data_IF_555829873560
#
_entry.id   IF_555829873560
#
_cell.length_a   1.000
_cell.length_b   1.000
_cell.length_c   1.000
_cell.angle_alpha   90.00
_cell.angle_beta   90.00
_cell.angle_gamma   90.00
#
_symmetry.space_group_name_H-M   'P 1'
#
loop_
_entity.id
_entity.type
_entity.pdbx_description
1 polymer ?
#
# COMPACT_ATOMS: atom_id res chain seq x y z
N UNK A 1 -13.12 -7.75 -10.14
CA UNK A 1 -14.64 -8.41 -10.51
C UNK A 1 -15.60 -7.23 -10.77
N UNK A 2 -15.48 -6.53 -9.87
CA UNK A 2 -16.72 -5.34 -9.84
C UNK A 2 -16.03 -4.38 -10.50
N UNK A 3 -14.91 -4.21 -10.56
CA UNK A 3 -13.94 -2.77 -11.20
C UNK A 3 -14.16 -1.63 -10.40
N UNK A 4 -14.27 -2.02 -8.96
CA UNK A 4 -13.76 -1.06 -7.94
C UNK A 4 -12.81 -1.21 -6.74
N UNK A 5 -11.82 -0.31 -6.82
CA UNK A 5 -11.05 -0.54 -5.66
C UNK A 5 -11.13 0.24 -4.38
N UNK A 6 -10.73 -0.11 -3.29
CA UNK A 6 -11.02 0.89 -2.38
C UNK A 6 -9.53 0.76 -1.36
N UNK A 7 -9.57 2.25 -0.92
CA UNK A 7 -8.01 2.50 0.08
C UNK A 7 -8.84 3.98 1.08
N UNK A 8 -8.29 3.85 2.13
CA UNK A 8 -8.33 4.68 3.40
C UNK A 8 -6.95 4.94 4.11
N UNK A 9 -6.86 5.51 4.74
CA UNK A 9 -5.85 6.00 5.71
C UNK A 9 -5.99 5.74 6.64
N UNK A 10 -5.56 5.34 7.98
CA UNK A 10 -5.47 5.45 9.50
C UNK A 10 -5.67 7.36 10.09
N UNK A 11 -4.17 7.84 9.93
CA UNK A 11 -4.66 9.65 9.97
C UNK A 11 -3.71 10.02 9.00
N UNK A 12 -4.27 11.51 8.43
CA UNK A 12 -3.80 12.12 6.93
C UNK A 12 -2.44 12.12 7.71
N UNK A 13 -1.75 11.61 6.99
CA UNK A 13 -0.19 11.90 7.77
C UNK A 13 0.93 11.41 5.89
N UNK A 14 1.92 12.33 5.90
CA UNK A 14 2.60 11.98 4.40
C UNK A 14 2.94 10.66 4.11
N UNK A 15 3.35 10.22 5.78
CA UNK A 15 3.32 8.63 5.28
C UNK A 15 2.14 7.47 5.09
N UNK A 16 1.52 8.04 5.16
CA UNK A 16 -0.37 7.66 4.90
C UNK A 16 -0.27 7.59 3.17
N UNK A 17 -0.66 9.12 2.87
CA UNK A 17 -1.01 9.43 1.57
C UNK A 17 -0.67 9.13 0.71
N UNK A 18 1.24 9.02 0.86
CA UNK A 18 2.09 8.49 -0.28
C UNK A 18 1.81 7.11 -0.46
N UNK A 19 1.06 5.93 0.65
CA UNK A 19 0.69 5.05 -0.01
C UNK A 19 -0.44 5.23 -0.88
N UNK A 20 -1.19 6.27 -0.16
CA UNK A 20 -2.62 6.05 -0.81
C UNK A 20 -2.56 6.65 -2.55
N UNK A 21 -1.60 7.74 -2.89
CA UNK A 21 -1.10 7.82 -3.77
C UNK A 21 -0.42 6.95 -4.89
N UNK A 22 0.28 6.21 -4.37
CA UNK A 22 0.89 5.23 -5.20
C UNK A 22 0.23 3.81 -5.53
N UNK A 23 -1.05 3.74 -4.80
CA UNK A 23 -2.29 3.04 -5.41
C UNK A 23 -3.33 3.32 -6.02
N UNK A 24 -3.10 4.87 -6.01
CA UNK A 24 -3.94 5.77 -7.23
C UNK A 24 -3.24 5.19 -8.42
N UNK A 25 -1.89 5.66 -8.45
CA UNK A 25 -0.92 5.84 -10.00
C UNK A 25 -0.93 4.30 -10.73
N UNK A 26 -1.00 3.32 -9.33
CA UNK A 26 -1.12 1.99 -10.14
C UNK A 26 -2.37 1.65 -10.99
N UNK A 27 -3.92 1.90 -10.06
CA UNK A 27 -4.50 2.00 -10.87
C UNK A 27 -5.00 2.58 -12.11
N UNK A 28 -4.21 3.53 -12.06
CA UNK A 28 -4.18 4.72 -13.47
C UNK A 28 -3.24 3.54 -14.25
N UNK A 29 -2.32 3.35 -14.19
CA UNK A 29 -1.18 2.34 -15.06
C UNK A 29 -1.84 1.24 -15.58
N UNK A 30 -2.43 1.12 -14.51
CA UNK A 30 -3.57 -0.79 -15.29
C UNK A 30 -4.28 -0.08 -16.27
N UNK A 31 -5.55 0.89 -15.77
CA UNK A 31 -6.32 1.07 -16.89
C UNK A 31 -5.68 1.58 -17.91
N UNK A 32 -4.15 2.59 -18.50
CA UNK A 32 -4.18 2.80 -19.42
C UNK A 32 -3.20 1.66 -19.93
N UNK A 33 -2.48 0.61 -19.26
CA UNK A 33 -1.75 -0.39 -20.18
C UNK A 33 -2.90 -1.44 -21.10
N UNK A 34 -3.79 -1.79 -20.00
CA UNK A 34 -5.37 -3.12 -20.24
C UNK A 34 -6.35 -2.28 -21.19
N UNK A 35 -6.56 -0.87 -21.31
CA UNK A 35 -7.86 -0.22 -21.78
C UNK A 35 -8.99 -0.35 -20.49
N UNK A 36 -8.68 -0.70 -19.58
CA UNK A 36 -9.54 -1.08 -18.43
C UNK A 36 -9.96 0.76 -17.33
N UNK A 37 -10.82 0.22 -17.42
CA UNK A 37 -11.45 1.56 -16.47
C UNK A 37 -12.01 1.02 -14.86
N UNK A 38 -11.00 0.84 -14.00
CA UNK A 38 -10.67 0.41 -12.73
C UNK A 38 -11.36 1.96 -11.93
N UNK A 39 -12.11 1.72 -10.85
CA UNK A 39 -12.44 2.88 -10.01
C UNK A 39 -11.91 2.82 -8.87
N UNK A 40 -10.81 3.78 -8.30
CA UNK A 40 -10.60 4.30 -7.20
C UNK A 40 -11.60 4.54 -6.18
N UNK A 41 -12.02 4.55 -5.28
CA UNK A 41 -13.10 4.86 -4.16
C UNK A 41 -11.96 5.10 -2.58
N UNK A 42 -12.49 6.08 -2.16
CA UNK A 42 -11.85 6.68 -0.85
C UNK A 42 -10.82 7.43 -0.21
N UNK A 43 -10.26 7.67 -2.09
CA UNK A 43 -9.08 8.71 -1.59
C UNK A 43 -9.12 9.05 -3.16
N UNK A 44 -9.20 10.43 -3.33
CA UNK A 44 -8.67 11.05 -4.51
C UNK A 44 -7.20 12.19 -4.29
N UNK A 45 -6.26 11.10 -5.06
CA UNK A 45 -5.42 12.07 -5.32
C UNK A 45 -5.06 13.40 -5.91
N UNK A 46 -5.84 14.16 -6.49
CA UNK A 46 -5.88 15.21 -6.96
C UNK A 46 -5.80 16.35 -6.45
N UNK A 47 -7.12 16.22 -5.15
CA UNK A 47 -7.28 16.90 -3.86
C UNK A 47 -7.31 16.72 -2.84
N UNK A 48 -6.16 15.64 -2.68
CA UNK A 48 -5.69 15.21 -1.73
C UNK A 48 -6.97 14.59 -0.65
N UNK A 49 -8.07 14.52 -0.42
CA UNK A 49 -9.17 13.88 -0.11
C UNK A 49 -9.53 12.76 -0.15
N UNK A 50 -10.21 12.35 1.02
CA UNK A 50 -10.41 10.88 1.36
C UNK A 50 -10.86 10.26 2.77
N UNK A 51 -10.67 8.83 2.46
CA UNK A 51 -11.95 8.45 4.36
C UNK A 51 -10.15 8.13 5.14
N UNK A 52 -10.42 9.12 6.42
CA UNK A 52 -9.33 8.62 7.31
C UNK A 52 -10.52 7.91 8.41
N UNK A 53 -9.54 6.97 9.20
CA UNK A 53 -10.09 6.41 10.51
C UNK A 53 -9.51 7.95 11.71
N UNK A 54 -8.77 8.26 11.09
CA UNK A 54 -8.51 9.42 12.42
C UNK A 54 -7.94 8.58 13.99
N UNK A 55 -7.42 7.54 13.56
CA UNK A 55 -6.71 6.85 14.67
C UNK A 55 -5.96 5.85 13.71
N UNK A 56 -4.87 5.19 14.49
CA UNK A 56 -4.46 3.94 14.50
C UNK A 56 -4.59 2.98 15.23
N UNK A 57 -5.04 3.21 16.12
CA UNK A 57 -5.94 1.87 17.61
C UNK A 57 -7.14 1.08 17.25
N UNK A 58 -8.49 2.25 16.97
CA UNK A 58 -9.48 1.80 16.77
C UNK A 58 -9.48 1.22 15.78
N UNK A 59 -10.09 -0.24 15.45
CA UNK A 59 -10.43 -1.59 15.00
C UNK A 59 -11.76 -1.44 14.28
N UNK A 60 -12.78 -1.19 15.30
CA UNK A 60 -14.03 -0.67 15.33
C UNK A 60 -14.07 0.14 14.13
N UNK A 61 -13.51 1.42 13.80
CA UNK A 61 -13.72 2.22 12.66
C UNK A 61 -12.68 1.67 11.42
N UNK A 62 -11.60 1.11 11.25
CA UNK A 62 -11.52 0.09 10.42
C UNK A 62 -12.56 -1.03 9.32
N UNK A 63 -13.50 -1.50 10.59
CA UNK A 63 -14.36 -1.76 10.10
C UNK A 63 -15.54 -1.07 9.12
N UNK A 64 -15.95 -0.18 10.06
CA UNK A 64 -16.96 0.58 9.54
C UNK A 64 -16.53 1.13 8.13
N UNK A 65 -15.57 1.93 7.71
CA UNK A 65 -14.94 2.36 6.34
C UNK A 65 -14.98 1.42 5.38
N UNK A 66 -14.34 0.06 5.93
CA UNK A 66 -14.56 -1.05 5.29
C UNK A 66 -15.66 -1.52 4.56
N UNK A 67 -16.60 -1.65 5.30
CA UNK A 67 -17.92 -2.06 5.10
C UNK A 67 -18.61 -0.75 3.95
N UNK A 68 -18.31 0.64 4.32
CA UNK A 68 -19.10 1.75 2.98
C UNK A 68 -18.20 1.80 2.13
N UNK A 69 -16.84 1.13 1.80
CA UNK A 69 -16.12 0.53 0.67
C UNK A 69 -16.67 -0.44 -0.19
N UNK A 70 -17.07 -1.60 0.65
CA UNK A 70 -17.74 -2.47 -0.23
C UNK A 70 -19.18 -2.73 -0.83
N UNK A 71 -19.61 -1.62 0.63
CA UNK A 71 -21.05 -1.17 -0.25
C UNK A 71 -20.96 -0.37 -0.99
N UNK A 72 -20.01 0.74 -1.55
CA UNK A 72 -20.17 1.05 -3.06
C UNK A 72 -19.67 0.23 -4.25
N UNK A 73 -19.11 -1.13 -3.85
CA UNK A 73 -18.69 -2.09 -4.57
C UNK A 73 -17.14 -2.53 -4.68
N UNK A 74 -16.59 -1.72 -3.57
CA UNK A 74 -14.83 -2.10 -3.96
C UNK A 74 -14.68 -3.35 -3.42
N UNK A 75 -14.34 -4.37 -4.41
CA UNK A 75 -14.04 -6.08 -4.66
C UNK A 75 -12.14 -6.22 -3.27
N UNK A 76 -11.45 -5.12 -3.99
CA UNK A 76 -10.13 -5.20 -3.55
C UNK A 76 -10.02 -3.74 -2.22
N UNK A 77 -9.58 -4.33 -1.15
CA UNK A 77 -9.36 -2.89 -0.40
C UNK A 77 -7.98 -2.92 0.06
N UNK A 78 -7.35 -1.76 0.42
CA UNK A 78 -5.68 -1.37 0.85
C UNK A 78 -6.07 -0.17 1.77
N UNK A 79 -5.90 -0.83 3.34
CA UNK A 79 -6.43 -0.27 4.60
C UNK A 79 -4.95 0.34 5.16
N UNK A 80 -4.60 1.49 4.55
CA UNK A 80 -3.06 2.07 5.25
C UNK A 80 -3.34 2.75 6.29
N UNK A 81 -3.77 2.35 7.39
CA UNK A 81 -3.94 2.41 8.70
C UNK A 81 -3.55 1.28 10.31
N UNK A 82 -2.54 0.91 9.78
CA UNK A 82 -1.58 -0.18 10.87
C UNK A 82 -2.33 -1.03 11.37
N UNK A 83 -2.65 -1.03 12.72
CA UNK A 83 -3.90 -1.81 13.66
C UNK A 83 -5.38 -1.89 12.72
N UNK A 84 -5.87 -0.57 13.05
CA UNK A 84 -7.30 -0.28 12.15
C UNK A 84 -7.05 -1.16 10.75
N UNK A 85 -6.75 -1.29 10.10
CA UNK A 85 -6.62 -1.86 9.47
C UNK A 85 -7.38 -3.53 9.22
N UNK A 86 -6.84 -3.89 10.34
CA UNK A 86 -7.49 -5.16 10.57
C UNK A 86 -8.58 -5.76 10.92
N UNK A 87 -9.17 -4.15 11.27
CA UNK A 87 -10.69 -4.50 11.35
C UNK A 87 -11.48 -4.06 9.68
N UNK A 88 -10.40 -3.82 9.03
CA UNK A 88 -11.23 -3.85 7.42
C UNK A 88 -11.11 -5.09 7.16
N UNK A 89 -9.58 -5.94 7.66
CA UNK A 89 -10.12 -7.35 7.25
C UNK A 89 -11.00 -8.55 7.97
N UNK A 90 -11.38 -7.72 9.19
CA UNK A 90 -12.19 -8.54 9.70
C UNK A 90 -13.61 -8.37 8.73
N UNK A 91 -14.07 -6.84 8.23
CA UNK A 91 -15.23 -6.54 7.50
C UNK A 91 -15.00 -8.18 6.29
N UNK A 92 -14.19 -7.20 5.41
CA UNK A 92 -13.46 -8.30 3.95
C UNK A 92 -13.85 -9.73 4.05
N UNK A 93 -13.24 -10.28 5.65
CA UNK A 93 -13.60 -11.67 5.60
C UNK A 93 -15.28 -12.04 5.55
N UNK A 94 -16.20 -11.03 6.46
CA UNK A 94 -17.59 -11.63 6.40
C UNK A 94 -18.19 -11.24 4.57
N UNK A 95 -17.02 -10.59 3.64
CA UNK A 95 -17.78 -10.16 2.28
C UNK A 95 -17.53 -11.05 1.54
N UNK A 96 -18.23 -12.17 1.04
CA UNK A 96 -17.78 -13.37 0.29
C UNK A 96 -17.14 -12.60 -1.10
N UNK A 97 -15.51 -12.79 -1.77
CA UNK A 97 -15.03 -12.05 -2.83
C UNK A 97 -14.18 -10.88 -2.82
N UNK A 98 -14.63 -9.98 -1.27
CA UNK A 98 -13.45 -9.31 -1.12
C UNK A 98 -12.37 -9.54 -0.51
N UNK A 99 -11.55 -8.82 -0.65
CA UNK A 99 -10.07 -9.36 -0.64
C UNK A 99 -9.16 -7.99 0.14
N UNK A 100 -8.15 -8.22 0.81
CA UNK A 100 -7.22 -7.02 1.06
C UNK A 100 -5.63 -7.26 0.50
N UNK A 101 -5.06 -6.12 0.74
CA UNK A 101 -3.76 -5.68 0.32
C UNK A 101 -3.58 -5.11 1.48
N UNK A 102 -2.52 -6.08 2.54
CA UNK A 102 -1.75 -5.98 3.77
C UNK A 102 -0.98 -4.26 3.36
N UNK A 103 -0.79 -3.51 4.66
CA UNK A 103 0.83 -2.61 4.41
C UNK A 103 1.38 -2.72 5.76
N UNK A 104 3.31 -2.40 5.38
CA UNK A 104 4.10 -2.46 6.46
C UNK A 104 4.41 -3.85 6.55
N UNK A 105 3.72 -4.91 7.04
CA UNK A 105 4.20 -5.96 7.47
C UNK A 105 3.72 -6.86 5.87
N UNK A 106 4.53 -8.32 5.99
CA UNK A 106 3.01 -9.53 5.33
C UNK A 106 2.02 -10.17 5.85
N UNK A 107 1.01 -9.58 5.70
CA UNK A 107 -0.18 -9.92 6.39
C UNK A 107 -0.53 -11.46 6.47
N UNK A 108 -0.35 -12.28 5.38
CA UNK A 108 -0.32 -13.24 5.26
C UNK A 108 1.01 -13.96 6.22
N UNK A 109 1.94 -13.62 7.26
CA UNK A 109 2.39 -13.86 8.28
C UNK A 109 1.76 -13.65 9.54
N UNK A 110 1.75 -12.26 9.58
CA UNK A 110 1.49 -11.47 10.76
C UNK A 110 0.34 -11.57 10.92
N UNK A 111 -0.78 -11.70 10.31
CA UNK A 111 -2.38 -11.75 10.75
C UNK A 111 -2.86 -12.84 9.90
N UNK A 112 -2.59 -14.50 10.47
CA UNK A 112 -2.50 -15.06 9.42
C UNK A 112 -4.46 -15.90 9.75
N UNK A 113 -5.20 -15.46 10.28
CA UNK A 113 -6.24 -15.36 10.75
C UNK A 113 -7.23 -14.81 9.47
N UNK A 114 -6.47 -13.80 8.33
CA UNK A 114 -6.75 -13.63 7.55
C UNK A 114 -6.11 -13.86 6.02
N UNK A 115 -5.38 -14.58 6.06
CA UNK A 115 -4.50 -15.66 4.92
C UNK A 115 -5.32 -15.85 3.93
N UNK A 116 -6.95 -15.91 4.07
CA UNK A 116 -7.71 -16.76 2.92
C UNK A 116 -8.06 -15.58 1.91
N UNK A 117 -7.87 -13.99 2.85
CA UNK A 117 -8.54 -12.87 1.85
C UNK A 117 -7.33 -11.82 1.38
N UNK A 118 -5.95 -12.25 2.01
CA UNK A 118 -4.79 -11.24 1.67
C UNK A 118 -4.18 -11.51 0.19
N UNK A 119 -4.25 -10.39 -0.75
CA UNK A 119 -4.04 -10.90 -1.61
C UNK A 119 -2.34 -11.06 -1.68
N UNK A 120 -1.90 -9.55 -1.26
CA UNK A 120 -0.62 -9.50 -0.81
C UNK A 120 -0.17 -8.33 0.11
N UNK A 121 0.73 -7.95 0.32
CA UNK A 121 0.94 -6.56 1.49
C UNK A 121 2.64 -6.00 0.66
N UNK A 122 2.30 -4.88 0.80
CA UNK A 122 2.84 -3.45 0.64
C UNK A 122 3.79 -3.19 1.93
N UNK A 123 5.18 -4.12 1.59
CA UNK A 123 5.99 -4.55 2.55
C UNK A 123 6.71 -2.67 3.34
N UNK A 124 7.12 -2.75 4.67
CA UNK A 124 7.93 -1.65 4.79
C UNK A 124 9.34 -2.41 5.04
N UNK A 125 10.65 -1.80 4.90
CA UNK A 125 11.94 -2.77 5.14
C UNK A 125 12.10 -2.46 6.49
N UNK A 126 11.86 -2.20 7.41
CA UNK A 126 12.10 -1.56 8.84
C UNK A 126 12.81 -1.93 9.27
N UNK A 127 13.07 -3.45 9.25
CA UNK A 127 14.58 -3.95 9.56
C UNK A 127 16.07 -3.83 8.70
N UNK A 128 15.55 -3.60 7.54
CA UNK A 128 16.63 -2.62 6.89
C UNK A 128 16.95 -1.71 7.08
N UNK A 129 15.85 -0.60 7.30
CA UNK A 129 16.06 0.65 7.46
C UNK A 129 17.09 1.37 9.19
N UNK A 130 16.38 0.18 10.05
CA UNK A 130 17.02 0.34 11.17
C UNK A 130 18.50 -0.52 10.89
N UNK A 131 18.88 -1.29 10.66
CA UNK A 131 20.17 -1.89 10.55
C UNK A 131 21.34 -0.93 9.69
N UNK A 132 20.67 -0.52 8.51
CA UNK A 132 21.35 0.78 7.69
C UNK A 132 21.90 1.95 8.34
N UNK A 133 20.96 2.58 9.24
CA UNK A 133 21.28 3.37 10.31
C UNK A 133 22.26 2.94 11.48
N UNK A 134 21.52 2.33 12.21
CA UNK A 134 22.99 1.40 13.03
C UNK A 134 24.03 1.20 12.20
N UNK A 135 24.54 0.53 11.19
CA UNK A 135 25.73 0.43 10.62
C UNK A 135 26.43 2.23 10.24
N UNK A 136 25.66 3.06 9.87
CA UNK A 136 26.19 4.02 9.49
C UNK A 136 26.96 5.15 10.43
N UNK A 137 25.70 4.96 11.77
CA UNK A 137 26.75 5.27 12.87
C UNK A 137 27.66 4.56 13.53
N UNK A 138 28.08 3.36 13.04
CA UNK A 138 29.05 2.71 13.49
C UNK A 138 30.01 3.03 12.83
N UNK A 139 30.21 3.20 11.29
CA UNK A 139 31.06 3.42 10.29
C UNK A 139 31.47 5.18 10.25
N UNK A 140 30.87 5.90 11.22
CA UNK A 140 30.99 7.46 11.50
C UNK A 140 30.53 8.32 10.10
N UNK A 141 29.27 7.32 9.94
CA UNK A 141 28.56 7.92 8.42
C UNK A 141 27.69 8.60 8.86
N UNK A 142 27.00 8.46 10.25
CA UNK A 142 25.21 9.13 10.35
C UNK A 142 24.53 9.99 10.15
N UNK A 143 23.53 10.19 9.25
CA UNK A 143 23.04 11.19 8.31
C UNK A 143 21.70 11.33 9.33
N UNK A 144 21.59 13.05 9.55
CA UNK A 144 20.66 13.39 10.57
C UNK A 144 19.18 13.17 9.90
N UNK A 145 19.32 13.27 8.00
CA UNK A 145 17.90 13.30 7.26
C UNK A 145 17.54 11.33 7.64
N UNK A 146 15.91 11.94 7.49
CA UNK A 146 14.96 10.56 7.46
C UNK A 146 15.32 9.58 6.38
N UNK A 147 15.41 8.38 6.79
CA UNK A 147 15.82 7.45 5.98
C UNK A 147 14.01 7.05 5.03
N UNK A 148 14.89 7.74 3.86
CA UNK A 148 13.56 6.91 2.80
C UNK A 148 13.76 5.66 2.16
N UNK A 149 12.64 4.86 2.29
CA UNK A 149 12.86 3.69 1.65
C UNK A 149 12.49 3.49 0.33
N UNK A 150 12.53 3.06 0.06
CA UNK A 150 12.60 3.03 -2.12
C UNK A 150 12.69 1.36 -2.11
N UNK A 151 12.11 0.92 -3.44
CA UNK A 151 12.40 -0.40 -4.54
C UNK A 151 13.74 -0.41 -4.62
N UNK A 152 14.77 0.20 -4.77
CA UNK A 152 16.10 0.43 -5.51
C UNK A 152 16.83 -0.22 -3.95
N UNK A 153 16.25 0.41 -2.75
CA UNK A 153 17.32 0.06 -1.27
C UNK A 153 16.90 -1.22 -0.29
N UNK A 154 15.38 -1.67 -1.00
CA UNK A 154 14.61 -2.70 -0.63
C UNK A 154 13.78 -2.31 1.26
N UNK A 155 13.72 -0.86 0.54
CA UNK A 155 13.35 -0.18 1.84
C UNK A 155 11.58 -0.30 1.80
N UNK A 156 11.04 -0.19 0.55
CA UNK A 156 9.76 -0.91 0.16
C UNK A 156 9.59 -2.30 -0.99
N UNK A 157 8.77 -3.32 -0.87
CA UNK A 157 8.54 -3.87 -1.40
C UNK A 157 7.09 -4.77 -1.41
N UNK A 158 6.58 -5.33 -2.20
CA UNK A 158 5.74 -6.35 -2.45
C UNK A 158 5.42 -7.50 -1.45
N UNK A 159 5.06 -8.62 -0.59
CA UNK A 159 4.90 -9.33 -0.44
C UNK A 159 4.49 -10.79 -1.04
N UNK A 160 5.22 -11.82 -1.18
CA UNK A 160 4.37 -13.15 -2.04
C UNK A 160 3.13 -13.13 -2.15
N UNK A 161 2.32 -13.43 -3.11
CA UNK A 161 0.97 -13.88 -3.28
C UNK A 161 0.65 -15.31 -2.34
N UNK A 162 1.45 -15.73 -2.07
CA UNK A 162 0.97 -16.79 -1.05
C UNK A 162 0.01 -17.97 -1.61
N UNK A 163 -0.94 -18.55 -0.89
CA UNK A 163 -2.03 -19.15 -1.44
C UNK A 163 -2.60 -18.82 -2.60
N UNK A 164 -2.58 -17.32 -3.19
CA UNK A 164 -2.86 -16.64 -4.30
C UNK A 164 -2.49 -17.29 -5.45
N UNK A 165 -0.87 -17.67 -5.73
CA UNK A 165 -0.11 -17.81 -6.40
C UNK A 165 -0.79 -18.23 -7.94
N UNK A 166 -1.07 -19.64 -7.55
CA UNK A 166 -1.64 -20.31 -8.48
C UNK A 166 -3.05 -19.94 -9.10
N UNK A 167 -3.75 -18.80 -8.81
CA UNK A 167 -5.03 -18.31 -9.42
C UNK A 167 -4.88 -16.89 -9.98
N UNK A 168 -3.19 -16.13 -10.38
CA UNK A 168 -3.50 -14.92 -10.16
C UNK A 168 -2.63 -15.53 -11.91
N UNK A 169 -3.95 -14.21 -13.19
CA UNK A 169 -3.62 -13.97 -13.91
C UNK A 169 -2.08 -14.35 -14.89
N UNK A 170 -1.79 -15.23 -15.55
CA UNK A 170 -0.79 -15.56 -16.06
C UNK A 170 0.63 -14.37 -17.08
N UNK A 171 1.53 -14.03 -16.66
CA UNK A 171 2.27 -13.35 -16.43
C UNK A 171 2.25 -12.66 -15.68
N UNK A 172 1.66 -12.01 -14.77
CA UNK A 172 1.29 -11.46 -13.68
C UNK A 172 2.66 -10.42 -13.23
N UNK A 173 3.44 -12.08 -12.50
CA UNK A 173 5.14 -11.56 -11.83
C UNK A 173 5.70 -10.81 -12.48
N UNK A 174 5.67 -11.50 -14.43
CA UNK A 174 6.69 -11.07 -14.97
C UNK A 174 6.10 -8.92 -15.42
N UNK A 175 4.80 -8.87 -15.06
CA UNK A 175 4.60 -7.25 -15.31
C UNK A 175 4.96 -6.50 -14.23
N UNK A 176 4.68 -7.28 -12.96
CA UNK A 176 5.19 -6.63 -11.86
C UNK A 176 6.82 -6.55 -11.73
N UNK A 177 7.30 -7.31 -11.85
CA UNK A 177 8.88 -7.10 -12.20
C UNK A 177 8.93 -5.75 -13.23
N UNK A 178 8.53 -6.42 -14.01
CA UNK A 178 9.20 -5.28 -14.91
C UNK A 178 8.83 -3.84 -14.87
N UNK A 179 7.36 -3.78 -14.07
CA UNK A 179 7.18 -1.93 -13.32
C UNK A 179 8.00 -2.09 -12.37
N UNK A 180 8.48 -2.75 -11.93
CA UNK A 180 9.58 -2.56 -10.55
C UNK A 180 10.93 -1.87 -11.29
N UNK A 181 11.59 -2.49 -12.16
CA UNK A 181 12.06 -2.45 -13.18
C UNK A 181 12.48 -1.09 -13.37
N UNK A 182 11.55 -0.57 -13.96
CA UNK A 182 11.05 0.52 -14.48
C UNK A 182 11.01 1.53 -13.71
N UNK A 183 10.79 1.85 -12.50
CA UNK A 183 10.38 2.45 -11.14
C UNK A 183 11.78 2.70 -11.19
N UNK A 184 12.78 1.21 -11.08
CA UNK A 184 13.95 1.43 -10.11
C UNK A 184 14.86 2.94 -11.14
N UNK A 185 14.92 2.60 -12.47
CA UNK A 185 15.77 3.13 -13.91
C UNK A 185 14.79 4.64 -13.78
N UNK A 186 14.06 4.64 -13.08
CA UNK A 186 13.06 6.27 -13.08
C UNK A 186 12.36 6.22 -14.73
N UNK A 187 11.85 5.23 -15.49
CA UNK A 187 11.44 5.36 -16.76
C UNK A 187 10.06 5.87 -16.35
N UNK A 188 9.51 4.97 -15.07
CA UNK A 188 8.06 4.99 -14.70
C UNK A 188 8.61 5.88 -12.86
N UNK A 189 7.46 7.01 -12.93
CA UNK A 189 7.73 7.89 -12.18
C UNK A 189 6.27 7.83 -11.36
N UNK A 190 6.32 7.23 -10.21
CA UNK A 190 5.51 7.38 -9.23
C UNK A 190 5.29 8.88 -8.48
N UNK A 191 4.10 9.74 -8.43
CA UNK A 191 3.99 10.70 -8.01
C UNK A 191 3.19 11.22 -6.84
N UNK A 192 3.58 11.57 -6.00
CA UNK A 192 2.89 11.94 -4.59
C UNK A 192 2.99 13.64 -4.26
N UNK A 193 1.99 14.31 -3.52
CA UNK A 193 2.21 15.44 -3.30
C UNK A 193 3.04 15.82 -1.26
N UNK A 194 3.44 14.22 -1.04
CA UNK A 194 3.52 13.14 -0.01
C UNK A 194 5.37 12.87 0.10
N UNK A 195 5.64 12.77 -1.11
CA UNK A 195 7.16 12.45 -1.42
C UNK A 195 8.11 13.25 -0.65
N UNK A 196 8.76 12.07 -0.07
CA UNK A 196 9.87 13.05 0.72
C UNK A 196 10.61 13.40 -0.33
N UNK A 197 11.36 14.80 -0.38
CA UNK A 197 12.29 15.31 -1.33
C UNK A 197 13.57 14.82 -0.52
N UNK A 198 14.56 14.23 -0.95
CA UNK A 198 16.34 13.79 -1.09
C UNK A 198 16.68 15.69 -0.06
N UNK A 199 16.05 16.61 -0.27
CA UNK A 199 16.77 17.55 0.04
C UNK A 199 15.83 17.86 1.73
N UNK A 200 15.36 17.32 2.42
CA UNK A 200 14.88 17.24 3.76
C UNK A 200 13.29 17.79 3.93
N UNK A 201 12.83 18.21 3.09
CA UNK A 201 11.74 18.76 3.14
C UNK A 201 10.29 17.94 2.96
N UNK A 202 9.38 18.16 3.44
CA UNK A 202 7.98 17.50 2.92
C UNK A 202 7.47 18.67 1.29
N UNK A 203 7.38 17.91 0.59
CA UNK A 203 6.67 18.85 -0.34
C UNK A 203 5.46 19.40 -0.36
N UNK A 204 5.11 21.19 -0.59
CA UNK A 204 4.21 21.69 -0.03
C UNK A 204 3.20 21.45 -1.24
#
# INVERSE_FOLDING_TARGET
KTGKVGTFGGVQLPTVTIFMDGFADGVARYNKDKGANVQLIGWDKASQKGLFAETFEDKAKGTQIAEQLIQQGADVIMPVAGPVGLGAAAAAKNHAGTKIVGVDSDWYQSAPEYKDIVLTSVQKGIARAVYDTIKAGADGKFDKKPYVGTLKNGGVSLAPFHDFEGSLPAGLTGELDAIKKEIVEGKTVVTSKSAFDAKGGSGK
#
